data_IF_337682303867
#
_entry.id   IF_337682303867
#
_cell.length_a   1.000
_cell.length_b   1.000
_cell.length_c   1.000
_cell.angle_alpha   90.00
_cell.angle_beta   90.00
_cell.angle_gamma   90.00
#
_symmetry.space_group_name_H-M   'P 1'
#
loop_
_entity.id
_entity.type
_entity.pdbx_description
1 polymer ?
#
# COMPACT_ATOMS: atom_id res chain seq x y z
N UNK A 1 19.11 17.20 7.00
CA UNK A 1 18.49 16.65 6.34
C UNK A 1 18.91 15.59 6.80
N UNK A 2 18.33 14.56 7.86
CA UNK A 2 19.07 13.32 8.41
C UNK A 2 18.87 12.13 7.35
N UNK A 3 20.07 11.73 7.28
CA UNK A 3 20.27 10.48 6.01
C UNK A 3 19.93 9.11 6.80
N UNK A 4 18.47 9.17 6.51
CA UNK A 4 17.48 8.04 6.70
C UNK A 4 17.55 7.20 5.47
N UNK A 5 18.96 6.34 5.79
CA UNK A 5 18.65 5.00 4.86
C UNK A 5 17.65 4.29 4.87
N UNK A 6 16.99 4.33 3.65
CA UNK A 6 15.79 3.49 3.26
C UNK A 6 15.91 2.10 3.71
N UNK A 7 14.30 2.06 4.34
CA UNK A 7 14.58 0.54 4.82
C UNK A 7 14.72 -0.72 4.28
N UNK A 8 15.23 -1.54 4.67
CA UNK A 8 15.62 -3.30 3.67
C UNK A 8 14.02 -3.21 3.31
N UNK A 9 12.78 -3.12 4.19
CA UNK A 9 11.87 -3.80 3.41
C UNK A 9 11.16 -2.58 2.07
N UNK A 10 11.45 -1.59 2.28
CA UNK A 10 11.05 -0.68 1.25
C UNK A 10 12.06 -1.11 -0.17
N UNK A 11 13.39 -1.28 0.35
CA UNK A 11 14.11 -1.82 -1.21
C UNK A 11 13.82 -2.82 -2.19
N UNK A 12 13.44 -3.71 -0.73
CA UNK A 12 13.05 -5.14 -1.36
C UNK A 12 11.80 -5.17 -2.00
N UNK A 13 10.60 -4.17 -1.79
CA UNK A 13 9.50 -4.52 -2.51
C UNK A 13 9.35 -3.21 -3.92
N UNK A 14 10.04 -2.53 -3.72
CA UNK A 14 10.38 -1.54 -4.44
C UNK A 14 10.52 -2.31 -6.12
N UNK A 15 11.52 -3.63 -6.09
CA UNK A 15 11.89 -3.88 -7.27
C UNK A 15 10.54 -5.25 -7.51
N UNK A 16 9.72 -5.79 -6.63
CA UNK A 16 8.74 -6.29 -7.02
C UNK A 16 7.30 -5.61 -7.23
N UNK A 17 7.36 -4.32 -6.73
CA UNK A 17 6.18 -3.46 -7.53
C UNK A 17 6.69 -2.63 -9.03
N UNK A 18 7.49 -2.46 -9.40
CA UNK A 18 8.22 -2.46 -10.63
C UNK A 18 8.00 -3.64 -11.62
N UNK A 19 8.29 -4.67 -11.21
CA UNK A 19 8.32 -6.17 -11.55
C UNK A 19 6.51 -6.34 -12.36
N UNK A 20 6.05 -6.24 -10.62
CA UNK A 20 4.12 -7.44 -10.36
C UNK A 20 3.68 -6.27 -11.49
N UNK A 21 3.46 -4.73 -11.20
CA UNK A 21 2.65 -3.95 -11.03
C UNK A 21 2.78 -3.02 -12.57
N UNK A 22 4.00 -3.62 -13.91
CA UNK A 22 4.19 -2.73 -14.99
C UNK A 22 3.08 -2.31 -16.01
N UNK A 23 1.81 -2.53 -16.17
CA UNK A 23 0.69 -2.07 -16.57
C UNK A 23 -0.18 -0.87 -15.89
N UNK A 24 0.52 -0.68 -14.42
CA UNK A 24 -0.91 0.46 -13.13
C UNK A 24 -1.00 1.38 -14.45
N UNK A 25 0.08 2.18 -15.03
CA UNK A 25 -0.06 2.72 -16.33
C UNK A 25 -0.89 1.96 -17.21
N UNK A 26 -2.64 2.21 -17.03
CA UNK A 26 -3.15 1.44 -18.18
C UNK A 26 -2.96 2.49 -19.27
N UNK A 27 -3.02 1.99 -20.43
CA UNK A 27 -2.79 2.71 -21.95
C UNK A 27 -4.57 3.63 -22.32
N UNK A 28 -4.71 4.07 -21.03
CA UNK A 28 -5.89 4.99 -21.53
C UNK A 28 -5.58 6.38 -21.02
N UNK A 29 -5.49 7.44 -21.68
CA UNK A 29 -5.32 9.02 -21.14
C UNK A 29 -5.20 9.72 -20.17
N UNK A 30 -4.85 8.63 -18.83
CA UNK A 30 -4.33 9.32 -17.82
C UNK A 30 -2.90 9.56 -17.55
N UNK A 31 -2.83 10.95 -17.64
CA UNK A 31 -1.18 11.56 -17.83
C UNK A 31 -1.60 11.73 -15.84
N UNK A 32 -0.61 11.07 -15.01
CA UNK A 32 -0.57 11.55 -13.70
C UNK A 32 0.97 12.09 -13.79
N UNK A 33 1.16 13.41 -14.87
CA UNK A 33 2.34 14.24 -14.87
C UNK A 33 1.69 15.20 -13.89
N UNK A 34 1.76 15.15 -12.45
CA UNK A 34 1.92 16.78 -11.77
C UNK A 34 3.36 17.05 -12.16
N UNK A 35 3.04 18.05 -12.35
CA UNK A 35 4.21 19.61 -12.27
C UNK A 35 4.86 20.20 -10.25
N UNK A 36 3.75 19.44 -9.51
CA UNK A 36 3.37 19.75 -8.17
C UNK A 36 3.69 18.49 -7.36
N UNK A 37 4.12 18.86 -6.02
CA UNK A 37 4.42 17.54 -4.97
C UNK A 37 3.35 17.38 -4.51
N UNK A 38 2.78 16.21 -4.34
CA UNK A 38 1.93 15.85 -3.47
C UNK A 38 2.46 15.14 -2.04
N UNK A 39 1.74 15.65 -0.86
CA UNK A 39 2.07 15.56 0.08
C UNK A 39 1.27 15.02 1.36
N UNK A 40 1.60 13.66 2.21
CA UNK A 40 0.72 13.29 2.93
C UNK A 40 0.43 13.85 3.99
N UNK A 41 -0.15 14.62 4.64
CA UNK A 41 -0.22 15.42 5.93
C UNK A 41 -1.40 14.55 6.57
N UNK A 42 -1.73 15.30 8.05
CA UNK A 42 -2.30 15.04 9.06
C UNK A 42 -3.61 13.98 8.83
N UNK A 43 -3.92 14.55 7.54
CA UNK A 43 -5.56 14.11 6.99
C UNK A 43 -5.58 13.14 5.75
N UNK A 44 -4.23 12.67 5.47
CA UNK A 44 -4.17 12.19 4.43
C UNK A 44 -3.38 13.04 3.40
N UNK A 45 -4.17 12.56 2.12
CA UNK A 45 -4.09 13.19 0.93
C UNK A 45 -5.61 13.52 0.99
N UNK A 46 -5.47 14.72 0.26
CA UNK A 46 -7.03 15.52 0.10
C UNK A 46 -6.81 16.45 -0.87
N UNK A 47 -7.69 16.60 -2.31
CA UNK A 47 -7.73 17.35 -3.35
C UNK A 47 -9.20 17.54 -3.99
N UNK A 48 -9.12 18.13 -5.01
CA UNK A 48 -10.12 18.10 -5.86
C UNK A 48 -10.02 16.94 -6.52
N UNK A 49 -11.25 16.08 -6.88
CA UNK A 49 -11.73 14.88 -7.31
C UNK A 49 -11.75 14.53 -8.29
N UNK A 50 -11.95 16.22 -8.81
CA UNK A 50 -12.23 16.49 -10.58
C UNK A 50 -11.28 17.43 -11.15
N UNK A 51 -10.04 16.99 -11.45
CA UNK A 51 -8.66 17.14 -11.97
C UNK A 51 -8.68 16.57 -13.33
N UNK A 52 -7.59 17.25 -14.36
CA UNK A 52 -7.48 17.09 -15.42
C UNK A 52 -5.99 16.14 -14.96
N UNK A 53 -5.31 16.13 -14.17
CA UNK A 53 -4.15 15.48 -14.01
C UNK A 53 -4.42 14.29 -13.32
N UNK A 54 -5.98 13.56 -12.54
CA UNK A 54 -6.18 12.66 -11.55
C UNK A 54 -4.97 12.39 -10.43
N UNK A 55 -4.46 13.28 -9.98
CA UNK A 55 -3.79 13.22 -8.73
C UNK A 55 -4.23 12.40 -7.53
N UNK A 56 -5.64 12.76 -7.32
CA UNK A 56 -6.18 11.72 -5.96
C UNK A 56 -6.35 10.73 -6.30
N UNK A 57 -6.62 10.35 -7.62
CA UNK A 57 -6.61 8.84 -8.15
C UNK A 57 -5.99 8.35 -8.45
N UNK A 58 -4.18 8.68 -8.81
CA UNK A 58 -2.96 8.15 -8.03
C UNK A 58 -2.95 7.91 -6.87
N UNK A 59 -2.95 9.11 -6.11
CA UNK A 59 -2.27 8.48 -4.82
C UNK A 59 -3.33 7.51 -3.94
N UNK A 60 -5.20 7.56 -4.43
CA UNK A 60 -5.88 6.34 -3.85
C UNK A 60 -5.28 5.19 -4.40
N UNK A 61 -4.79 5.20 -5.74
CA UNK A 61 -4.00 4.08 -6.01
C UNK A 61 -3.16 3.22 -5.74
N UNK A 62 -1.94 3.95 -5.33
CA UNK A 62 -0.53 3.93 -4.56
C UNK A 62 -0.80 3.71 -3.43
N UNK A 63 -2.34 4.14 -2.52
CA UNK A 63 -2.63 3.80 -1.42
C UNK A 63 -2.63 2.61 -1.23
N UNK A 64 -3.65 1.95 -2.50
CA UNK A 64 -4.10 0.62 -2.17
C UNK A 64 -2.84 -0.31 -2.18
N UNK A 65 -1.71 -0.22 -2.77
CA UNK A 65 -0.48 -0.89 -3.04
C UNK A 65 0.09 -0.84 -1.80
N UNK A 66 0.55 0.39 -1.03
CA UNK A 66 0.85 0.16 0.63
C UNK A 66 0.11 -0.19 1.23
N UNK A 67 -1.17 -0.93 1.50
CA UNK A 67 -2.01 -0.88 2.24
C UNK A 67 -1.98 -3.02 1.64
N UNK A 68 -1.80 -3.17 0.62
CA UNK A 68 -1.64 -4.65 0.61
C UNK A 68 -0.31 -5.08 0.91
N UNK A 69 0.96 -4.21 0.89
CA UNK A 69 2.50 -4.18 1.57
C UNK A 69 2.09 -4.54 2.93
N UNK A 70 1.36 -3.45 3.90
CA UNK A 70 1.32 -3.71 5.19
C UNK A 70 0.43 -4.54 5.71
N UNK A 71 -0.59 -5.10 5.26
CA UNK A 71 -0.87 -6.49 5.02
C UNK A 71 -0.21 -7.41 5.05
N UNK A 72 0.69 -7.78 4.06
CA UNK A 72 1.56 -9.13 3.73
C UNK A 72 2.54 -8.15 5.61
N UNK A 73 2.95 -7.40 5.31
CA UNK A 73 4.03 -7.01 6.65
C UNK A 73 3.24 -7.51 8.09
N UNK A 74 2.13 -7.27 8.44
CA UNK A 74 1.26 -7.45 9.62
C UNK A 74 1.06 -8.84 9.64
N UNK A 75 0.93 -9.44 8.61
CA UNK A 75 0.79 -10.61 8.78
C UNK A 75 1.63 -12.34 8.37
N UNK A 76 2.89 -11.67 8.43
CA UNK A 76 4.13 -12.14 7.56
C UNK A 76 4.26 -13.71 8.40
N UNK A 77 4.21 -13.60 9.55
CA UNK A 77 4.34 -14.94 10.07
C UNK A 77 3.22 -15.93 10.28
N UNK A 78 2.11 -15.30 10.19
CA UNK A 78 0.91 -16.53 9.70
C UNK A 78 0.74 -16.68 8.85
N UNK A 79 1.01 -15.77 7.66
CA UNK A 79 1.47 -16.57 6.22
C UNK A 79 2.40 -17.35 5.60
N UNK A 80 3.48 -17.03 6.79
CA UNK A 80 4.94 -17.78 6.86
C UNK A 80 4.47 -19.71 7.23
N UNK A 81 4.24 -19.37 8.49
CA UNK A 81 3.65 -20.61 9.11
C UNK A 81 2.80 -21.77 8.28
N UNK A 82 1.46 -20.81 7.45
CA UNK A 82 0.57 -21.27 6.41
C UNK A 82 1.36 -21.87 5.55
N UNK A 83 2.25 -21.77 5.14
CA UNK A 83 3.42 -22.00 3.73
C UNK A 83 2.66 -22.07 2.62
N UNK A 84 1.66 -20.88 2.32
CA UNK A 84 1.17 -20.06 1.48
C UNK A 84 2.19 -19.45 0.12
N UNK A 85 3.57 -19.76 0.49
CA UNK A 85 4.30 -19.55 -0.68
C UNK A 85 5.25 -20.60 -1.23
N UNK A 86 5.18 -21.21 0.34
CA UNK A 86 5.76 -22.82 -0.37
C UNK A 86 5.48 -23.81 -1.14
N UNK A 87 4.04 -23.58 -2.36
CA UNK A 87 3.96 -24.53 -3.26
C UNK A 87 4.77 -24.58 -4.15
N UNK A 88 5.68 -24.42 -4.76
CA UNK A 88 6.62 -24.16 -5.40
C UNK A 88 8.23 -24.98 -4.83
N UNK A 89 8.43 -25.63 -3.96
CA UNK A 89 8.81 -26.77 -3.79
C UNK A 89 9.16 -27.76 -3.63
N UNK A 90 9.19 -29.21 -5.11
CA UNK A 90 8.57 -30.57 -5.40
C UNK A 90 9.83 -31.13 -3.96
N UNK A 91 9.02 -32.19 -3.52
CA UNK A 91 10.19 -33.06 -3.17
C UNK A 91 10.57 -32.73 -1.37
N UNK A 92 9.46 -33.11 -0.81
CA UNK A 92 10.43 -34.27 0.55
C UNK A 92 9.22 -34.11 1.69
N UNK A 93 9.03 -35.67 2.05
CA UNK A 93 8.33 -36.18 2.78
C UNK A 93 7.64 -34.87 3.84
N UNK A 94 6.30 -34.92 3.41
CA UNK A 94 5.44 -34.92 4.55
C UNK A 94 5.05 -34.72 5.88
N UNK A 95 6.02 -34.33 6.80
CA UNK A 95 5.25 -34.44 8.21
C UNK A 95 3.99 -33.51 8.40
N UNK A 96 3.10 -34.08 8.53
CA UNK A 96 1.62 -33.51 8.23
C UNK A 96 1.30 -32.94 9.88
N UNK A 97 2.60 -31.89 9.38
CA UNK A 97 1.97 -30.32 10.31
C UNK A 97 -0.34 -30.40 10.20
N UNK A 98 -0.67 -30.10 11.16
CA UNK A 98 -1.91 -30.43 10.99
C UNK A 98 -2.31 -29.09 10.99
N UNK A 99 -2.57 -28.41 9.69
CA UNK A 99 -3.12 -27.13 9.40
C UNK A 99 -3.80 -26.57 9.84
N UNK A 100 -4.48 -25.82 10.67
CA UNK A 100 -5.52 -25.71 11.71
C UNK A 100 -6.33 -25.01 10.34
N UNK A 101 -7.71 -25.73 10.88
CA UNK A 101 -8.93 -25.03 9.79
C UNK A 101 -8.80 -23.87 9.87
N UNK A 102 -8.56 -23.22 8.50
CA UNK A 102 -8.75 -22.12 7.95
C UNK A 102 -9.54 -20.90 8.90
N UNK A 103 -10.78 -21.33 9.31
CA UNK A 103 -11.79 -20.86 10.32
C UNK A 103 -11.51 -20.27 11.41
N UNK A 104 -10.40 -20.56 12.17
CA UNK A 104 -9.38 -19.79 13.13
C UNK A 104 -8.28 -18.77 12.92
N UNK A 105 -8.12 -18.04 12.01
CA UNK A 105 -6.89 -17.34 11.67
C UNK A 105 -7.59 -15.96 11.57
N UNK A 106 -6.77 -15.24 12.93
CA UNK A 106 -7.19 -13.69 13.32
C UNK A 106 -6.27 -12.88 12.40
N UNK A 107 -6.52 -12.45 10.97
CA UNK A 107 -6.04 -11.34 10.25
C UNK A 107 -5.83 -10.23 11.13
N UNK A 108 -4.53 -9.38 10.71
CA UNK A 108 -4.34 -8.12 11.17
C UNK A 108 -4.64 -7.56 9.53
N UNK A 109 -5.98 -6.71 9.51
CA UNK A 109 -6.38 -5.63 8.83
C UNK A 109 -5.72 -4.21 8.69
N UNK A 110 -5.40 -3.50 7.58
CA UNK A 110 -5.51 -2.32 7.45
C UNK A 110 -6.22 -2.02 6.42
N UNK A 111 -6.72 -0.72 6.91
CA UNK A 111 -8.07 0.19 6.68
C UNK A 111 -8.00 1.27 5.67
N UNK A 112 -8.70 1.93 4.76
CA UNK A 112 -8.32 2.78 3.88
C UNK A 112 -9.62 3.38 4.10
N UNK A 113 -9.39 4.95 4.47
CA UNK A 113 -10.66 5.74 4.74
C UNK A 113 -10.61 6.63 3.20
N UNK A 114 -11.61 6.69 2.63
CA UNK A 114 -11.74 7.77 1.47
C UNK A 114 -12.98 8.54 1.81
N UNK A 115 -12.79 9.97 1.99
CA UNK A 115 -13.33 11.12 2.61
C UNK A 115 -12.38 12.51 2.80
N UNK A 116 -13.19 13.59 2.48
CA UNK A 116 -12.51 14.58 2.99
C UNK A 116 -13.45 15.10 4.09
N UNK A 117 -13.60 14.80 5.12
CA UNK A 117 -14.37 14.78 6.13
C UNK A 117 -15.75 16.19 6.21
N UNK A 118 -14.95 17.67 6.35
CA UNK A 118 -15.57 18.51 6.69
C UNK A 118 -15.52 19.61 5.13
N UNK A 119 -14.52 19.04 4.08
CA UNK A 119 -14.32 19.69 3.06
C UNK A 119 -15.56 19.98 2.12
N UNK A 120 -15.42 20.91 1.14
CA UNK A 120 -15.99 21.40 0.05
C UNK A 120 -16.54 19.77 -0.59
N UNK A 121 -17.73 19.68 -1.43
CA UNK A 121 -18.16 18.65 -1.90
C UNK A 121 -17.46 18.15 -3.03
N UNK A 122 -16.70 19.04 -3.88
CA UNK A 122 -15.77 18.78 -4.64
C UNK A 122 -14.27 18.50 -4.53
N UNK A 123 -14.28 18.38 -2.97
CA UNK A 123 -13.13 17.48 -2.79
C UNK A 123 -13.09 16.16 -2.34
N UNK A 124 -11.91 15.32 -2.44
CA UNK A 124 -11.70 13.88 -1.48
C UNK A 124 -10.69 13.82 -0.39
N UNK A 125 -10.43 12.38 -0.26
CA UNK A 125 -9.20 12.37 0.25
C UNK A 125 -9.20 11.10 0.44
N UNK A 126 -7.68 10.77 0.82
CA UNK A 126 -7.81 8.82 1.30
C UNK A 126 -6.77 9.05 2.21
N UNK A 127 -7.00 8.07 3.01
CA UNK A 127 -6.19 8.20 4.32
C UNK A 127 -6.05 6.83 4.92
N UNK A 128 -4.65 6.12 5.57
CA UNK A 128 -4.71 5.12 5.73
C UNK A 128 -4.76 4.79 7.26
N UNK A 129 -5.50 4.03 7.77
CA UNK A 129 -5.75 3.04 9.00
C UNK A 129 -4.92 2.12 9.44
N UNK A 130 -3.93 1.81 9.93
CA UNK A 130 -3.21 1.19 10.79
C UNK A 130 -4.32 0.10 11.05
N UNK A 131 -3.66 -1.64 11.94
CA UNK A 131 -3.52 -2.87 12.15
C UNK A 131 -4.13 -2.55 13.73
N UNK A 132 -4.28 -1.35 14.56
CA UNK A 132 -4.35 -0.80 15.34
C UNK A 132 -5.26 0.45 15.52
N UNK A 133 -5.89 0.08 14.31
CA UNK A 133 -6.98 1.72 14.34
C UNK A 133 -6.38 3.20 14.39
N UNK A 134 -5.04 3.09 14.34
CA UNK A 134 -4.68 4.14 14.43
C UNK A 134 -4.08 4.68 12.82
N UNK A 135 -3.89 6.05 12.59
CA UNK A 135 -3.01 6.33 12.00
C UNK A 135 -1.80 5.77 11.19
N UNK A 136 -1.45 6.04 10.15
CA UNK A 136 0.03 5.19 9.76
C UNK A 136 0.98 5.95 10.43
N UNK A 137 2.25 5.81 10.59
CA UNK A 137 3.06 6.37 10.84
C UNK A 137 3.63 7.34 9.82
N UNK A 138 4.43 8.46 10.39
CA UNK A 138 5.65 9.20 9.71
C UNK A 138 6.47 8.22 8.64
N UNK A 139 7.11 7.21 8.79
CA UNK A 139 7.83 6.52 8.30
C UNK A 139 6.84 5.80 6.70
N UNK A 140 5.73 5.56 6.78
CA UNK A 140 5.00 4.98 6.08
C UNK A 140 4.08 6.21 4.94
N UNK A 141 3.93 7.20 5.63
CA UNK A 141 3.15 8.31 5.12
C UNK A 141 4.49 9.10 4.48
N UNK A 142 5.74 9.15 4.18
CA UNK A 142 6.50 9.42 3.60
C UNK A 142 7.17 8.10 2.66
N UNK A 143 7.17 7.33 3.10
CA UNK A 143 7.09 6.10 1.70
C UNK A 143 6.01 6.25 0.49
N UNK A 144 4.59 6.50 1.16
CA UNK A 144 3.67 6.70 0.79
C UNK A 144 3.78 8.16 -0.51
N UNK A 145 4.63 9.45 0.30
CA UNK A 145 4.34 10.41 -0.70
C UNK A 145 5.14 10.22 -1.28
N UNK A 146 6.86 9.88 -0.83
CA UNK A 146 7.44 9.39 -2.40
C UNK A 146 6.77 8.46 -3.42
N UNK A 147 6.38 7.45 -3.05
CA UNK A 147 5.64 6.64 -4.12
C UNK A 147 4.69 7.11 -5.31
N UNK A 148 3.68 8.26 -4.36
CA UNK A 148 2.95 9.26 -5.44
C UNK A 148 3.37 9.94 -6.12
N UNK A 149 4.70 10.78 -6.06
CA UNK A 149 5.33 11.21 -7.13
C UNK A 149 6.17 10.91 -7.78
N UNK A 150 6.54 9.46 -7.07
CA UNK A 150 7.36 8.71 -8.38
C UNK A 150 6.79 8.67 -9.06
N UNK A 151 7.04 8.39 -10.63
CA UNK A 151 6.49 7.96 -12.12
C UNK A 151 6.59 6.51 -11.92
N UNK A 152 5.53 5.46 -11.64
CA UNK A 152 5.59 4.16 -12.30
C UNK A 152 5.34 3.87 -13.65
#
# INVERSE_FOLDING_TARGET
MGNYEESLFYRNIKSCIEKYLPNYSTEGLVKFESSFEFSYGNSGFRDKYKTASCDLLNALSKSGILVGLLFIKHNYETIRKLKLFDKHMKGENKKQCSLPSMQNIQWKNVGVIITASHNPFDENGVKIIDCNGRQINEIYENYLTDLVNEHL
#
